data_IF_440634749395
#
_entry.id   IF_440634749395
#
_cell.length_a   1.000
_cell.length_b   1.000
_cell.length_c   1.000
_cell.angle_alpha   90.00
_cell.angle_beta   90.00
_cell.angle_gamma   90.00
#
_symmetry.space_group_name_H-M   'P 1'
#
loop_
_entity.id
_entity.type
_entity.pdbx_description
1 polymer ?
#
# COMPACT_ATOMS: atom_id res chain seq x y z
N UNK A 1 -8.70 -3.34 -19.81
CA UNK A 1 -7.58 -3.26 -19.70
C UNK A 1 -6.92 -2.15 -18.75
N UNK A 2 -6.81 -2.92 -17.53
CA UNK A 2 -6.04 -2.38 -16.41
C UNK A 2 -4.96 -1.07 -16.38
N UNK A 3 -5.08 0.30 -16.33
CA UNK A 3 -3.81 1.59 -16.60
C UNK A 3 -3.65 1.55 -15.13
N UNK A 4 -2.14 2.20 -15.17
CA UNK A 4 -1.88 2.29 -13.29
C UNK A 4 -1.38 4.13 -13.72
N UNK A 5 -1.57 4.92 -13.00
CA UNK A 5 -1.01 6.08 -12.55
C UNK A 5 -0.25 5.96 -11.73
N UNK A 6 0.91 7.05 -11.30
CA UNK A 6 1.84 6.93 -10.11
C UNK A 6 2.08 7.82 -10.02
N UNK A 7 1.34 8.44 -8.57
CA UNK A 7 2.16 9.59 -8.10
C UNK A 7 3.41 9.65 -6.74
N UNK A 8 3.99 10.49 -6.77
CA UNK A 8 5.40 10.48 -6.16
C UNK A 8 5.06 11.72 -5.19
N UNK A 9 5.15 11.98 -4.17
CA UNK A 9 4.67 13.07 -2.97
C UNK A 9 6.34 13.27 -2.68
N UNK A 10 7.13 14.46 -3.69
CA UNK A 10 8.37 15.11 -3.21
C UNK A 10 8.50 14.83 -1.98
N UNK A 11 7.89 15.24 -0.71
CA UNK A 11 8.09 15.55 0.46
C UNK A 11 8.12 14.53 1.41
N UNK A 12 8.01 12.99 1.09
CA UNK A 12 7.67 11.98 1.77
C UNK A 12 8.45 11.28 0.85
N UNK A 13 8.41 11.42 -0.30
CA UNK A 13 8.97 10.15 -1.38
C UNK A 13 7.72 8.83 -1.52
N UNK A 14 6.83 8.94 -1.32
CA UNK A 14 5.82 7.83 -0.91
C UNK A 14 4.89 7.80 -2.22
N UNK A 15 4.77 6.48 -2.92
CA UNK A 15 3.65 6.21 -3.90
C UNK A 15 2.44 6.56 -3.71
N UNK A 16 1.83 6.94 -4.44
CA UNK A 16 0.04 6.68 -4.66
C UNK A 16 0.05 5.84 -5.97
N UNK A 17 -0.77 5.01 -6.18
CA UNK A 17 -0.87 4.50 -7.31
C UNK A 17 -2.66 4.48 -7.02
N UNK A 18 -3.08 5.05 -8.53
CA UNK A 18 -4.46 4.93 -8.98
C UNK A 18 -4.30 3.56 -10.10
N UNK A 19 -5.81 2.46 -9.87
CA UNK A 19 -5.67 1.81 -10.77
C UNK A 19 -6.62 1.75 -11.80
N UNK A 20 -7.38 1.92 -12.96
CA UNK A 20 -8.49 2.37 -13.73
C UNK A 20 -8.81 1.20 -14.24
N UNK A 21 -9.73 0.81 -13.85
CA UNK A 21 -10.73 -0.40 -14.81
C UNK A 21 -11.93 0.47 -15.57
N UNK A 22 -11.65 0.69 -16.51
CA UNK A 22 -13.22 1.47 -17.53
C UNK A 22 -13.29 2.91 -16.39
N UNK A 23 -14.38 3.13 -15.80
CA UNK A 23 -14.89 4.19 -15.38
C UNK A 23 -14.92 3.72 -13.57
N UNK A 24 -13.73 2.84 -13.52
CA UNK A 24 -14.02 2.62 -11.51
C UNK A 24 -12.81 3.06 -11.64
N UNK A 25 -12.00 3.60 -10.62
CA UNK A 25 -10.95 3.37 -9.63
C UNK A 25 -10.47 2.61 -8.52
N UNK A 26 -9.69 1.65 -7.94
CA UNK A 26 -8.65 1.67 -7.21
C UNK A 26 -7.81 2.38 -6.85
N UNK A 27 -7.90 2.55 -5.24
CA UNK A 27 -6.84 3.92 -4.79
C UNK A 27 -5.71 2.95 -4.00
N UNK A 28 -3.98 2.80 -4.29
CA UNK A 28 -3.24 2.40 -3.10
C UNK A 28 -2.58 3.35 -2.53
N UNK A 29 -2.31 3.10 -1.00
CA UNK A 29 -1.64 4.14 -0.50
C UNK A 29 -1.94 5.79 -0.98
N UNK A 30 -3.04 6.43 -0.65
CA UNK A 30 -3.52 7.52 -0.50
C UNK A 30 -2.34 8.49 0.09
N UNK A 31 -1.43 9.26 -0.38
CA UNK A 31 -0.16 10.00 0.60
C UNK A 31 0.03 11.38 -0.34
N UNK A 32 -0.50 11.30 -1.74
CA UNK A 32 -0.39 12.37 -2.35
C UNK A 32 -1.70 13.78 -1.87
N UNK A 33 -1.10 14.93 -2.78
CA UNK A 33 -1.81 15.83 -2.54
C UNK A 33 -3.40 15.20 -3.01
N UNK A 34 -4.24 15.85 -2.12
CA UNK A 34 -5.76 15.36 -2.38
C UNK A 34 -5.98 15.72 -3.61
N UNK A 35 -5.94 16.86 -4.24
CA UNK A 35 -6.65 18.18 -5.42
C UNK A 35 -5.80 17.29 -6.87
N UNK A 36 -4.91 16.54 -6.21
CA UNK A 36 -3.85 16.14 -7.98
C UNK A 36 -4.97 14.81 -7.94
N UNK A 37 -4.73 14.46 -7.02
CA UNK A 37 -5.87 12.70 -7.03
C UNK A 37 -7.12 12.76 -7.46
N UNK A 38 -7.84 13.99 -7.08
CA UNK A 38 -9.04 14.13 -7.35
C UNK A 38 -9.30 14.66 -8.96
N UNK A 39 -8.33 15.48 -9.63
CA UNK A 39 -8.33 15.54 -10.64
C UNK A 39 -8.12 14.61 -11.74
N UNK A 40 -7.48 13.61 -11.37
CA UNK A 40 -7.28 12.27 -11.99
C UNK A 40 -8.41 11.22 -11.78
N UNK A 41 -8.75 11.08 -10.63
CA UNK A 41 -9.91 10.26 -10.59
C UNK A 41 -10.77 10.80 -11.27
N UNK A 42 -11.64 12.02 -11.63
CA UNK A 42 -12.33 12.90 -11.88
C UNK A 42 -13.63 12.44 -12.03
N UNK A 43 -14.94 12.35 -12.96
CA UNK A 43 -16.04 11.78 -12.48
C UNK A 43 -16.35 9.56 -12.63
N UNK A 44 -14.72 9.02 -12.23
CA UNK A 44 -15.29 7.64 -11.93
C UNK A 44 -14.99 7.49 -10.78
N UNK A 45 -15.57 6.47 -10.86
CA UNK A 45 -16.40 5.69 -9.31
C UNK A 45 -14.90 4.97 -8.50
N UNK A 46 -14.91 5.78 -7.30
CA UNK A 46 -13.83 5.20 -6.60
C UNK A 46 -14.18 3.97 -5.85
N UNK A 47 -13.73 2.73 -6.30
CA UNK A 47 -14.62 1.61 -5.79
C UNK A 47 -13.95 1.04 -4.39
N UNK A 48 -12.41 1.40 -3.91
CA UNK A 48 -12.08 1.16 -2.28
C UNK A 48 -10.53 1.92 -2.80
N UNK A 49 -10.39 2.30 -1.46
CA UNK A 49 -8.73 2.46 -0.99
C UNK A 49 -8.84 1.33 0.23
N UNK A 50 -6.85 0.84 -0.67
CA UNK A 50 -6.28 -0.17 0.08
C UNK A 50 -5.07 0.51 0.77
N UNK A 51 -4.42 0.39 1.98
CA UNK A 51 -3.32 0.72 2.87
C UNK A 51 -2.75 -0.72 2.41
N UNK A 52 -1.09 -0.28 2.31
CA UNK A 52 -0.26 -1.82 2.09
C UNK A 52 -0.19 -1.64 3.66
N UNK A 53 0.50 -0.35 4.14
CA UNK A 53 0.46 -0.47 5.92
C UNK A 53 0.34 0.91 6.32
N UNK A 54 0.39 1.01 7.81
CA UNK A 54 0.27 1.54 8.27
C UNK A 54 0.69 2.87 8.66
N UNK A 55 2.12 3.22 8.02
CA UNK A 55 2.91 4.36 8.47
C UNK A 55 2.11 5.39 7.69
N UNK A 56 2.42 6.48 7.90
CA UNK A 56 1.49 7.65 7.72
C UNK A 56 2.21 8.42 6.58
N UNK A 57 3.22 8.22 5.90
CA UNK A 57 3.70 8.48 4.29
C UNK A 57 2.31 7.71 3.55
N UNK A 58 1.85 6.81 3.92
CA UNK A 58 1.02 5.68 2.94
C UNK A 58 -0.65 6.27 2.63
N UNK A 59 -0.85 7.07 4.02
CA UNK A 59 -2.12 7.34 4.16
C UNK A 59 -2.46 8.90 4.56
N UNK A 60 -1.57 9.41 4.49
CA UNK A 60 -1.53 11.26 4.46
C UNK A 60 -3.15 11.99 4.35
N UNK A 61 -3.15 11.46 2.67
CA UNK A 61 -4.25 11.97 2.34
C UNK A 61 -5.87 10.99 2.24
N UNK A 62 -5.78 10.03 3.61
CA UNK A 62 -6.81 9.08 3.00
C UNK A 62 -8.14 9.46 3.89
N UNK A 63 -7.85 10.52 5.11
CA UNK A 63 -9.29 11.58 5.54
C UNK A 63 -10.04 12.05 4.11
N UNK A 64 -9.25 12.66 3.86
CA UNK A 64 -9.92 14.14 2.54
C UNK A 64 -10.26 12.79 1.29
N UNK A 65 -9.92 12.02 1.02
CA UNK A 65 -10.36 9.98 -0.06
C UNK A 65 -11.78 10.17 1.06
N UNK A 66 -11.74 9.15 1.63
CA UNK A 66 -12.88 8.83 2.36
C UNK A 66 -14.09 9.98 2.89
N UNK A 67 -13.63 11.24 3.20
CA UNK A 67 -14.71 12.08 3.04
C UNK A 67 -15.27 12.85 1.56
N UNK A 68 -14.69 12.71 0.94
CA UNK A 68 -14.73 12.87 -0.54
C UNK A 68 -15.64 11.94 -1.42
N UNK A 69 -15.40 10.98 -1.31
CA UNK A 69 -15.84 9.61 -1.90
C UNK A 69 -16.45 8.59 -1.45
N UNK A 70 -17.80 8.20 -1.55
CA UNK A 70 -19.08 6.97 -1.17
C UNK A 70 -17.76 6.09 -1.39
N UNK A 71 -16.42 5.36 -0.72
CA UNK A 71 -15.74 4.43 -0.44
C UNK A 71 -15.36 3.92 0.85
N UNK A 72 -14.95 2.56 0.91
CA UNK A 72 -14.36 2.20 2.29
C UNK A 72 -13.04 2.12 2.05
N UNK A 73 -11.58 2.29 2.86
CA UNK A 73 -10.38 1.99 3.40
C UNK A 73 -10.33 0.21 3.73
N UNK A 74 -9.77 -0.53 2.78
CA UNK A 74 -9.48 -1.82 2.98
C UNK A 74 -7.54 -1.57 3.60
N UNK A 75 -8.07 -2.57 4.61
CA UNK A 75 -6.19 -2.44 5.40
C UNK A 75 -6.26 -3.94 6.42
N UNK A 76 -4.75 -4.06 7.18
CA UNK A 76 -4.42 -5.14 7.73
C UNK A 76 -5.31 -4.37 9.23
N UNK A 77 -5.87 -5.48 9.98
CA UNK A 77 -6.24 -5.60 11.24
C UNK A 77 -5.48 -4.59 11.96
N UNK A 78 -4.23 -4.72 12.31
CA UNK A 78 -3.10 -3.74 12.88
C UNK A 78 -2.87 -2.28 12.62
N UNK A 79 -2.58 -2.21 10.76
CA UNK A 79 -2.92 -0.63 10.46
C UNK A 79 -4.02 -0.45 11.05
N UNK A 80 -5.23 -0.86 11.45
CA UNK A 80 -6.35 0.49 11.67
C UNK A 80 -5.92 1.19 13.11
N UNK A 81 -5.19 0.32 13.61
CA UNK A 81 -4.56 0.82 15.43
C UNK A 81 -3.91 2.13 14.65
N UNK A 82 -2.60 1.88 14.12
CA UNK A 82 -2.06 3.21 13.83
C UNK A 82 -2.67 4.09 13.14
N UNK A 83 -4.21 4.16 12.59
CA UNK A 83 -4.59 5.44 12.39
C UNK A 83 -4.69 6.62 13.10
N UNK A 84 -4.87 5.85 14.38
CA UNK A 84 -5.01 6.89 15.84
C UNK A 84 -3.68 6.89 16.76
N UNK A 85 -2.57 6.59 16.13
CA UNK A 85 -1.45 6.35 16.96
C UNK A 85 -0.22 7.07 16.32
N UNK A 86 0.05 8.71 16.35
CA UNK A 86 1.46 9.13 15.92
C UNK A 86 2.81 8.13 16.37
N UNK A 87 2.97 7.96 16.85
CA UNK A 87 3.83 6.50 16.89
C UNK A 87 4.31 5.84 16.16
N UNK A 88 3.53 4.84 16.45
CA UNK A 88 3.26 3.16 15.77
C UNK A 88 2.68 3.60 14.02
N UNK A 89 2.52 5.04 13.77
CA UNK A 89 2.19 5.24 12.37
C UNK A 89 3.28 6.03 11.53
N UNK A 90 4.71 6.47 12.63
CA UNK A 90 5.76 7.06 12.38
C UNK A 90 5.37 8.36 11.76
N UNK A 91 4.26 8.94 12.13
CA UNK A 91 3.17 10.51 12.06
C UNK A 91 4.41 11.40 12.29
N UNK A 92 4.56 10.94 13.96
CA UNK A 92 5.69 12.53 15.06
C UNK A 92 6.76 12.71 13.88
N UNK A 93 7.25 11.77 13.30
CA UNK A 93 8.60 12.06 11.99
C UNK A 93 8.19 13.25 11.47
N UNK A 94 7.08 13.06 10.90
CA UNK A 94 6.73 13.98 9.44
C UNK A 94 6.44 15.24 10.62
N UNK A 95 6.57 15.48 11.80
CA UNK A 95 6.01 16.22 12.73
C UNK A 95 4.51 16.81 12.82
N UNK A 96 3.76 15.66 12.95
CA UNK A 96 2.26 15.57 12.90
C UNK A 96 2.14 14.71 14.37
N UNK A 97 1.37 15.79 15.21
CA UNK A 97 1.13 15.40 16.41
C UNK A 97 -0.22 14.92 16.56
N UNK A 98 -0.88 14.87 15.88
CA UNK A 98 -2.41 14.18 16.18
C UNK A 98 -2.98 14.56 15.03
N UNK A 99 -3.06 12.76 14.51
CA UNK A 99 -3.96 12.00 13.43
C UNK A 99 -5.24 12.56 13.19
N UNK A 100 -5.99 12.53 12.89
CA UNK A 100 -7.23 12.80 11.80
C UNK A 100 -7.97 11.48 12.69
N UNK A 101 -9.50 11.93 12.92
CA UNK A 101 -10.22 10.97 13.56
C UNK A 101 -10.59 10.20 12.12
N UNK A 102 -11.08 8.95 12.32
CA UNK A 102 -11.66 7.95 10.95
C UNK A 102 -13.16 7.61 11.13
N UNK A 103 -14.03 7.32 10.39
CA UNK A 103 -15.17 6.71 10.72
C UNK A 103 -14.93 5.65 10.16
N UNK A 104 -15.19 4.54 11.67
CA UNK A 104 -14.44 3.23 11.83
C UNK A 104 -15.82 2.42 11.00
N UNK A 105 -16.67 2.65 10.36
CA UNK A 105 -17.59 2.02 9.54
C UNK A 105 -17.16 2.34 8.12
N UNK A 106 -16.23 2.94 7.53
CA UNK A 106 -15.05 2.77 6.29
C UNK A 106 -14.20 2.07 6.21
N UNK A 107 -14.01 1.56 7.62
CA UNK A 107 -12.49 0.87 7.76
C UNK A 107 -12.97 -0.41 7.75
N UNK A 108 -12.14 -1.29 6.85
CA UNK A 108 -12.55 -3.00 6.79
C UNK A 108 -11.13 -3.07 6.78
N UNK A 109 -11.17 -4.52 8.04
CA UNK A 109 -9.88 -5.13 8.07
C UNK A 109 -10.07 -6.37 7.34
N UNK A 110 -8.91 -6.39 6.98
CA UNK A 110 -8.25 -7.41 6.61
C UNK A 110 -7.01 -8.83 7.31
N UNK A 111 -7.31 -9.74 7.16
CA UNK A 111 -6.75 -10.74 8.05
C UNK A 111 -6.39 -11.52 7.11
N UNK A 112 -4.54 -11.21 7.07
CA UNK A 112 -4.03 -12.82 6.75
C UNK A 112 -4.29 -12.26 5.50
N UNK A 113 -4.01 -13.61 4.71
CA UNK A 113 -3.97 -13.82 3.04
C UNK A 113 -5.47 -14.31 2.92
N UNK A 114 -5.85 -13.52 1.74
CA UNK A 114 -7.25 -13.21 1.06
C UNK A 114 -7.43 -13.06 -0.05
N UNK A 115 -8.27 -13.31 -0.68
CA UNK A 115 -8.62 -13.22 -2.29
C UNK A 115 -9.92 -11.91 -1.39
N UNK A 116 -10.54 -10.72 -2.45
CA UNK A 116 -11.02 -10.07 -2.21
C UNK A 116 -11.53 -9.21 -3.25
N UNK A 117 -12.79 -8.92 -3.47
CA UNK A 117 -13.58 -8.90 -5.04
C UNK A 117 -13.53 -6.96 -4.12
N UNK A 118 -13.43 -6.18 -4.93
CA UNK A 118 -13.86 -4.42 -4.22
C UNK A 118 -14.28 -3.90 -5.28
N UNK A 119 -16.07 -3.64 -5.83
CA UNK A 119 -15.83 -3.35 -7.26
C UNK A 119 -15.58 -3.92 -8.20
N UNK A 120 -15.30 -3.53 -9.16
CA UNK A 120 -14.47 -3.88 -10.68
C UNK A 120 -13.11 -4.82 -10.59
N UNK A 121 -12.68 -4.67 -9.17
CA UNK A 121 -11.24 -5.62 -9.15
C UNK A 121 -11.45 -6.62 -8.60
N UNK A 122 -10.89 -7.76 -9.00
CA UNK A 122 -10.58 -8.91 -8.21
C UNK A 122 -9.33 -8.81 -7.63
N UNK A 123 -9.00 -9.16 -6.27
CA UNK A 123 -7.29 -8.66 -5.54
C UNK A 123 -7.13 -10.14 -4.93
N UNK A 124 -5.77 -10.27 -4.89
CA UNK A 124 -5.47 -11.40 -4.03
C UNK A 124 -4.33 -10.79 -2.75
N UNK A 125 -4.79 -10.31 -1.94
CA UNK A 125 -3.75 -9.83 -1.03
C UNK A 125 -2.75 -10.80 0.07
N UNK A 126 -1.84 -11.04 0.10
CA UNK A 126 -0.38 -11.18 0.92
C UNK A 126 -0.27 -10.74 2.39
N UNK A 127 -0.33 -11.05 3.97
CA UNK A 127 0.05 -10.69 4.56
C UNK A 127 1.61 -10.52 4.46
N UNK A 128 2.64 -9.85 4.85
CA UNK A 128 3.79 -9.51 4.47
C UNK A 128 4.59 -8.95 5.49
N UNK A 129 4.37 -9.41 7.15
CA UNK A 129 4.84 -8.68 7.98
C UNK A 129 6.42 -8.91 8.06
N UNK A 130 6.93 -7.53 8.20
CA UNK A 130 8.55 -7.23 8.01
C UNK A 130 8.99 -5.69 8.33
N UNK A 131 8.70 -5.03 7.36
CA UNK A 131 8.30 -3.88 7.61
C UNK A 131 7.89 -2.89 8.66
N UNK A 132 6.42 -3.83 8.78
CA UNK A 132 5.56 -3.04 9.85
C UNK A 132 5.16 -5.03 10.32
N UNK A 133 4.21 -4.66 11.24
CA UNK A 133 3.54 -6.27 11.73
C UNK A 133 1.59 -5.94 10.80
N UNK A 134 1.89 -4.82 9.88
CA UNK A 134 0.73 -5.11 9.34
C UNK A 134 0.89 -4.94 7.90
N UNK A 135 1.75 -5.54 7.18
CA UNK A 135 2.53 -5.32 5.90
C UNK A 135 1.87 -6.23 4.85
N UNK A 136 0.61 -5.71 4.12
CA UNK A 136 0.69 -6.28 3.10
C UNK A 136 1.05 -6.24 1.46
N UNK A 137 1.02 -7.32 0.80
CA UNK A 137 1.15 -7.15 -1.04
C UNK A 137 -0.17 -7.59 -1.34
N UNK A 138 -0.17 -6.64 -2.53
CA UNK A 138 -2.04 -6.67 -3.00
C UNK A 138 -1.39 -7.23 -4.56
N UNK A 139 -2.04 -7.86 -5.09
CA UNK A 139 -1.96 -8.39 -6.38
C UNK A 139 -3.17 -8.10 -7.34
N UNK A 140 -3.39 -7.70 -8.49
CA UNK A 140 -4.14 -7.43 -9.22
C UNK A 140 -3.79 -7.84 -10.57
N UNK A 141 -4.62 -8.53 -11.44
CA UNK A 141 -3.78 -9.44 -12.71
C UNK A 141 -2.56 -9.69 -12.41
N UNK A 142 -1.48 -9.17 -13.42
CA UNK A 142 0.23 -9.18 -13.73
C UNK A 142 0.68 -8.70 -12.74
N UNK A 143 0.07 -7.39 -12.05
CA UNK A 143 0.67 -6.57 -10.95
C UNK A 143 0.54 -6.88 -9.32
N UNK A 144 1.45 -6.19 -8.88
CA UNK A 144 2.29 -6.44 -7.50
C UNK A 144 2.55 -5.31 -6.70
N UNK A 145 1.61 -4.56 -6.20
CA UNK A 145 1.78 -3.34 -5.75
C UNK A 145 2.64 -3.85 -3.79
N UNK A 146 3.44 -3.48 -3.55
CA UNK A 146 4.76 -4.47 -2.39
C UNK A 146 4.29 -3.70 -1.22
N UNK A 147 3.97 -2.13 -1.24
CA UNK A 147 4.62 -1.91 -0.69
C UNK A 147 5.40 -1.14 0.33
N UNK A 148 6.05 -1.50 1.37
CA UNK A 148 7.27 -1.27 1.42
C UNK A 148 7.94 -2.48 1.87
N UNK A 149 7.38 -3.60 1.30
CA UNK A 149 8.12 -5.13 1.75
C UNK A 149 9.26 -5.24 0.71
N UNK A 150 9.00 -4.79 -0.61
CA UNK A 150 9.93 -5.03 -2.34
C UNK A 150 10.13 -3.66 -2.68
N UNK A 151 11.63 -3.40 -2.62
CA UNK A 151 11.58 -2.29 -3.56
C UNK A 151 12.83 -2.78 -4.38
N UNK A 152 12.70 -1.88 -5.59
CA UNK A 152 14.22 -1.83 -6.69
C UNK A 152 15.35 -1.81 -6.39
N UNK A 153 15.62 -3.49 -6.21
CA UNK A 153 16.90 -3.98 -5.69
C UNK A 153 17.21 -3.32 -3.87
N UNK A 154 15.98 -3.32 -3.31
CA UNK A 154 16.23 -3.48 -2.25
C UNK A 154 14.82 -4.02 -1.72
N UNK A 155 15.10 -3.88 0.58
CA UNK A 155 13.83 -4.31 1.06
C UNK A 155 13.26 -2.99 1.72
N UNK A 156 12.38 -3.06 2.35
CA UNK A 156 12.02 -1.75 3.38
C UNK A 156 12.92 -2.22 4.95
N UNK A 157 12.79 -1.29 5.81
CA UNK A 157 13.47 -1.27 6.74
C UNK A 157 13.16 -1.69 8.09
N UNK A 158 13.47 -2.64 8.68
CA UNK A 158 12.64 -3.55 10.17
C UNK A 158 13.35 -2.84 11.08
N UNK A 159 14.02 -1.78 11.37
CA UNK A 159 14.17 -1.52 12.64
C UNK A 159 13.63 -0.32 13.41
N UNK A 160 11.89 -0.11 12.63
CA UNK A 160 11.31 0.67 13.55
C UNK A 160 10.57 0.00 13.92
N UNK A 161 9.62 1.25 15.03
CA UNK A 161 8.32 0.64 15.55
C UNK A 161 7.72 -0.61 15.03
N UNK A 162 7.55 -1.62 15.32
CA UNK A 162 6.89 -2.74 14.65
C UNK A 162 7.36 -3.68 13.58
N UNK A 163 8.73 -3.13 13.12
CA UNK A 163 9.33 -3.66 12.63
C UNK A 163 9.74 -4.92 12.72
N UNK A 164 10.53 -6.02 12.15
CA UNK A 164 11.14 -7.25 12.72
C UNK A 164 11.85 -7.86 11.22
N UNK A 165 13.17 -8.27 11.58
CA UNK A 165 13.99 -8.47 10.51
C UNK A 165 13.85 -10.13 10.17
N UNK A 166 12.86 -10.88 11.33
CA UNK A 166 12.73 -12.44 11.05
C UNK A 166 11.35 -12.23 10.36
N UNK A 167 10.29 -11.36 10.80
CA UNK A 167 9.24 -11.79 9.70
C UNK A 167 9.47 -10.87 8.10
N UNK A 168 10.55 -10.46 8.22
CA UNK A 168 10.61 -9.91 7.01
C UNK A 168 11.68 -10.71 5.93
N UNK A 169 12.17 -11.77 6.84
CA UNK A 169 12.76 -12.78 6.29
C UNK A 169 11.69 -13.94 5.45
N UNK A 170 11.21 -14.45 6.31
CA UNK A 170 9.97 -15.18 6.36
C UNK A 170 9.16 -14.49 5.18
N UNK A 171 9.04 -13.26 5.04
CA UNK A 171 7.65 -12.97 3.81
C UNK A 171 8.33 -12.91 2.59
N UNK A 172 9.59 -12.52 2.40
CA UNK A 172 10.61 -12.52 1.42
C UNK A 172 10.87 -14.19 1.27
N UNK A 173 10.86 -15.10 1.59
CA UNK A 173 10.90 -16.54 1.50
C UNK A 173 10.20 -17.42 0.65
N UNK A 174 8.54 -16.65 0.90
CA UNK A 174 7.33 -16.53 0.28
C UNK A 174 7.32 -16.36 -1.22
N UNK A 175 7.81 -15.25 -0.89
CA UNK A 175 8.48 -13.79 -2.22
C UNK A 175 8.72 -14.88 -3.55
N UNK A 176 10.08 -15.49 -2.83
CA UNK A 176 11.18 -16.66 -3.66
C UNK A 176 10.85 -17.82 -4.46
N UNK A 177 9.32 -17.64 -4.26
CA UNK A 177 9.09 -19.44 -4.52
C UNK A 177 8.01 -18.70 -5.86
N UNK A 178 7.53 -17.73 -5.83
CA UNK A 178 6.71 -16.73 -6.84
C UNK A 178 7.30 -17.08 -8.19
N UNK A 179 6.24 -17.79 -9.10
CA UNK A 179 6.92 -18.34 -10.70
C UNK A 179 6.31 -17.23 -11.84
N UNK A 180 5.34 -16.52 -11.29
CA UNK A 180 4.81 -15.15 -12.38
C UNK A 180 6.01 -14.19 -11.86
N UNK A 181 6.07 -13.37 -13.47
CA UNK A 181 6.86 -12.24 -13.47
C UNK A 181 5.68 -11.33 -13.13
N UNK A 182 5.93 -10.84 -12.48
CA UNK A 182 4.97 -9.17 -11.69
C UNK A 182 5.09 -7.65 -12.17
N UNK A 183 4.80 -7.03 -12.32
CA UNK A 183 5.55 -5.76 -12.45
C UNK A 183 5.04 -5.06 -11.00
N UNK A 184 6.34 -4.96 -10.50
CA UNK A 184 6.23 -4.60 -9.13
C UNK A 184 5.95 -3.14 -8.72
N UNK A 185 4.95 -2.83 -7.78
CA UNK A 185 4.91 -1.14 -7.96
C UNK A 185 5.09 -1.12 -5.88
N UNK A 186 6.60 -0.25 -5.93
CA UNK A 186 6.65 -0.30 -4.24
C UNK A 186 5.91 1.01 -3.96
N UNK A 187 6.29 0.66 -2.61
CA UNK A 187 6.12 1.93 -1.88
C UNK A 187 7.05 3.56 -1.71
N UNK A 188 7.94 3.47 -2.58
CA UNK A 188 8.76 4.05 -2.59
C UNK A 188 9.64 4.26 -3.83
N UNK A 189 10.28 5.04 -4.15
CA UNK A 189 11.20 4.36 -5.69
C UNK A 189 10.16 4.13 -7.02
N UNK A 190 11.10 3.75 -7.92
CA UNK A 190 10.58 2.93 -9.03
C UNK A 190 10.24 1.81 -9.28
N UNK A 191 9.44 1.60 -10.24
CA UNK A 191 9.00 0.12 -10.48
C UNK A 191 10.31 -0.44 -11.05
N UNK A 192 9.47 -2.14 -11.08
CA UNK A 192 10.44 -3.17 -11.46
C UNK A 192 9.82 -3.97 -11.70
N UNK A 193 10.53 -5.29 -12.15
CA UNK A 193 9.54 -6.89 -11.89
C UNK A 193 10.04 -7.83 -11.19
N UNK A 194 9.46 -8.26 -10.73
CA UNK A 194 9.69 -9.69 -9.99
C UNK A 194 10.61 -10.52 -10.12
N UNK A 195 10.70 -11.31 -11.33
CA UNK A 195 11.71 -11.45 -12.10
C UNK A 195 13.43 -10.85 -12.20
N UNK A 196 13.32 -9.21 -12.00
CA UNK A 196 14.42 -8.88 -12.04
C UNK A 196 14.86 -9.07 -10.69
N UNK A 197 14.11 -8.70 -9.92
CA UNK A 197 14.05 -8.59 -8.19
C UNK A 197 15.07 -9.84 -7.71
N UNK A 198 14.41 -10.99 -8.58
CA UNK A 198 14.52 -12.29 -7.94
C UNK A 198 16.22 -12.69 -8.41
N UNK A 199 16.30 -11.90 -9.55
CA UNK A 199 17.92 -12.09 -10.11
C UNK A 199 19.13 -11.25 -9.39
N UNK A 200 18.67 -9.99 -8.93
CA UNK A 200 19.51 -9.11 -8.82
C UNK A 200 19.14 -8.50 -7.47
N UNK A 201 18.08 -8.40 -6.71
CA UNK A 201 18.34 -8.04 -5.45
C UNK A 201 18.42 -8.73 -4.51
N UNK A 202 20.01 -8.12 -3.61
CA UNK A 202 20.52 -9.37 -2.74
C UNK A 202 19.92 -9.59 -1.64
N UNK A 203 18.45 -9.46 -1.20
CA UNK A 203 17.71 -9.99 -0.04
C UNK A 203 17.01 -11.17 -0.53
N UNK A 204 16.92 -11.28 -2.13
CA UNK A 204 15.89 -12.26 -2.23
C UNK A 204 16.97 -13.72 -3.15
N UNK A 205 18.45 -13.75 -2.86
CA UNK A 205 19.04 -14.57 -3.14
C UNK A 205 19.55 -15.49 -2.21
#
# INVERSE_FOLDING_TARGET
MLSVETFCDSSINANTYLITNNNHVLIIDPANNFKTLQRFIGDKIVDGVILTHGHYDHFKTLKEVLDNYDTKCYLHKEAIKKLSDVNTSFAIAFGVNKLPDYDMSKLVAINENTNLTIGSFTLKIWFTPGHTNCSIIVFVENLMFSGDTLFKNSIGRTDLLTGSAMAMNNSLDRIKKIKTNYIVYPGHDEQTTLFEELKYNRYLR
#
